data_IF_873750184223
#
_entry.id   IF_873750184223
#
_cell.length_a   1.000
_cell.length_b   1.000
_cell.length_c   1.000
_cell.angle_alpha   90.00
_cell.angle_beta   90.00
_cell.angle_gamma   90.00
#
_symmetry.space_group_name_H-M   'P 1'
#
loop_
_entity.id
_entity.type
_entity.pdbx_description
1 polymer ?
#
# COMPACT_ATOMS: atom_id res chain seq x y z
N UNK A 1 49.34 -7.81 -10.70
CA UNK A 1 48.26 -8.46 -10.90
C UNK A 1 48.76 -9.68 -11.56
N UNK A 2 48.77 -10.96 -11.99
CA UNK A 2 49.33 -11.74 -12.84
C UNK A 2 48.02 -11.91 -13.86
N UNK A 3 48.22 -11.76 -15.10
CA UNK A 3 47.22 -12.01 -16.09
C UNK A 3 46.03 -13.00 -16.10
N UNK A 4 47.25 -14.31 -15.54
CA UNK A 4 46.69 -15.93 -15.06
C UNK A 4 45.49 -15.52 -14.19
N UNK A 5 45.77 -15.14 -12.96
CA UNK A 5 44.86 -14.83 -11.73
C UNK A 5 43.19 -14.10 -12.32
N UNK A 6 43.15 -13.31 -13.29
CA UNK A 6 42.26 -12.75 -13.69
C UNK A 6 41.19 -13.54 -14.57
N UNK A 7 42.03 -14.19 -15.21
CA UNK A 7 41.53 -15.43 -16.17
C UNK A 7 40.96 -16.29 -15.32
N UNK A 8 41.70 -17.02 -14.48
CA UNK A 8 41.09 -17.67 -13.58
C UNK A 8 40.16 -17.30 -12.79
N UNK A 9 39.79 -16.17 -12.33
CA UNK A 9 38.74 -15.35 -11.44
C UNK A 9 37.61 -15.06 -12.48
N UNK A 10 37.73 -15.02 -13.15
CA UNK A 10 36.67 -14.38 -14.65
C UNK A 10 36.13 -16.08 -14.77
N UNK A 11 36.75 -17.45 -15.13
CA UNK A 11 36.50 -18.51 -15.00
C UNK A 11 35.71 -19.02 -14.19
N UNK A 12 35.65 -18.75 -12.76
CA UNK A 12 35.14 -18.89 -11.63
C UNK A 12 34.21 -18.49 -11.42
N UNK A 13 33.88 -17.14 -11.49
CA UNK A 13 32.59 -16.05 -11.76
C UNK A 13 31.37 -16.52 -12.70
N UNK A 14 32.08 -16.85 -14.21
CA UNK A 14 31.07 -17.59 -15.07
C UNK A 14 30.91 -19.15 -14.80
N UNK A 15 31.58 -19.79 -14.28
CA UNK A 15 31.07 -21.14 -13.48
C UNK A 15 29.96 -20.89 -12.65
N UNK A 16 30.21 -20.04 -11.81
CA UNK A 16 29.36 -19.57 -10.42
C UNK A 16 27.52 -18.95 -11.26
N UNK A 17 28.08 -18.28 -12.28
CA UNK A 17 26.87 -17.46 -12.83
C UNK A 17 25.95 -18.56 -13.63
N UNK A 18 25.96 -19.88 -14.39
CA UNK A 18 25.84 -20.17 -15.31
C UNK A 18 25.34 -21.42 -14.03
N UNK A 19 26.08 -22.34 -13.24
CA UNK A 19 25.93 -22.96 -12.22
C UNK A 19 24.66 -22.83 -11.38
N UNK A 20 24.33 -20.82 -10.86
CA UNK A 20 23.49 -20.89 -9.55
C UNK A 20 21.91 -20.89 -10.49
N UNK A 21 21.87 -20.58 -11.51
CA UNK A 21 20.34 -20.71 -11.92
C UNK A 21 19.89 -22.26 -12.41
N UNK A 22 20.90 -23.20 -11.77
CA UNK A 22 20.86 -24.80 -12.73
C UNK A 22 20.48 -25.58 -11.25
N UNK A 23 21.62 -24.90 -10.18
CA UNK A 23 21.56 -25.12 -8.24
C UNK A 23 19.76 -24.77 -8.00
N UNK A 24 20.04 -23.43 -7.97
CA UNK A 24 18.78 -23.05 -7.51
C UNK A 24 17.48 -23.24 -8.39
N UNK A 25 17.24 -24.37 -7.79
CA UNK A 25 15.50 -25.86 -7.79
C UNK A 25 14.74 -24.26 -7.59
N UNK A 26 14.23 -23.46 -8.32
CA UNK A 26 13.26 -22.53 -8.05
C UNK A 26 11.83 -22.85 -8.42
N UNK A 27 11.40 -23.23 -8.08
CA UNK A 27 9.84 -24.53 -8.53
C UNK A 27 10.24 -26.21 -8.83
N UNK A 28 10.88 -26.72 -7.94
CA UNK A 28 10.51 -28.19 -8.26
C UNK A 28 9.49 -28.60 -8.95
N UNK A 29 9.39 -28.72 -10.23
CA UNK A 29 7.78 -28.94 -10.98
C UNK A 29 7.56 -30.26 -10.73
N UNK A 30 6.77 -30.75 -10.08
CA UNK A 30 6.67 -32.59 -9.60
C UNK A 30 5.87 -32.73 -10.76
N UNK A 31 5.95 -32.90 -11.64
CA UNK A 31 5.22 -33.57 -12.58
C UNK A 31 4.62 -34.92 -11.73
N UNK A 32 3.54 -34.82 -11.55
CA UNK A 32 2.86 -35.94 -11.03
C UNK A 32 1.95 -36.74 -12.10
N UNK A 33 2.87 -37.61 -12.84
CA UNK A 33 2.29 -38.48 -13.76
C UNK A 33 0.90 -39.00 -13.14
N UNK A 34 0.20 -38.79 -13.26
CA UNK A 34 -1.35 -39.01 -12.75
C UNK A 34 -1.80 -40.48 -13.86
N UNK A 35 -1.24 -41.36 -12.78
CA UNK A 35 -2.07 -42.41 -14.21
C UNK A 35 -3.50 -42.90 -13.81
N UNK A 36 -3.91 -43.18 -14.83
CA UNK A 36 -5.44 -43.37 -15.40
C UNK A 36 -6.30 -43.30 -14.00
N UNK A 37 -7.04 -42.46 -13.99
CA UNK A 37 -8.30 -43.30 -13.05
C UNK A 37 -9.74 -42.17 -13.51
N UNK A 38 -10.51 -42.82 -14.00
CA UNK A 38 -11.75 -42.96 -14.78
C UNK A 38 -13.08 -41.77 -14.54
N UNK A 39 -12.81 -40.97 -15.47
CA UNK A 39 -13.88 -39.76 -15.36
C UNK A 39 -15.28 -40.34 -15.09
N UNK A 40 -15.68 -39.99 -13.50
CA UNK A 40 -17.02 -40.46 -13.58
C UNK A 40 -17.58 -38.98 -12.67
N UNK A 41 -18.56 -38.05 -13.86
CA UNK A 41 -19.07 -37.47 -13.23
C UNK A 41 -19.66 -36.99 -11.52
N UNK A 42 -19.21 -35.95 -10.91
CA UNK A 42 -20.07 -34.90 -10.24
C UNK A 42 -19.07 -34.29 -9.88
N UNK A 43 -19.51 -32.64 -9.69
CA UNK A 43 -19.33 -31.32 -8.84
C UNK A 43 -17.89 -30.82 -9.48
N UNK A 44 -18.56 -29.96 -10.53
CA UNK A 44 -17.52 -28.31 -10.72
C UNK A 44 -17.20 -27.69 -9.25
N UNK A 45 -16.00 -28.34 -9.48
CA UNK A 45 -15.33 -27.79 -8.40
C UNK A 45 -14.10 -27.02 -8.90
N UNK A 46 -13.96 -25.83 -9.35
CA UNK A 46 -12.99 -25.13 -9.71
C UNK A 46 -11.67 -25.50 -9.10
N UNK A 47 -10.61 -26.10 -9.85
CA UNK A 47 -9.18 -26.32 -9.24
C UNK A 47 -8.51 -25.29 -9.29
N UNK A 48 -9.03 -23.90 -8.08
CA UNK A 48 -8.04 -23.25 -7.43
C UNK A 48 -7.31 -23.71 -6.71
N UNK A 49 -5.83 -23.15 -7.84
CA UNK A 49 -4.20 -23.32 -7.20
C UNK A 49 -4.41 -22.96 -5.87
N UNK A 50 -4.75 -23.31 -4.87
CA UNK A 50 -4.05 -23.29 -3.33
C UNK A 50 -2.39 -23.26 -3.09
N UNK A 51 -1.72 -21.98 -3.54
CA UNK A 51 -0.33 -21.62 -2.90
C UNK A 51 -0.74 -21.48 -1.12
N UNK A 52 -0.22 -22.00 -0.84
CA UNK A 52 0.30 -22.20 0.78
C UNK A 52 1.76 -21.61 0.93
N UNK A 53 1.37 -20.59 1.14
CA UNK A 53 3.04 -19.43 1.20
C UNK A 53 3.50 -20.04 2.81
N UNK A 54 3.97 -20.16 3.12
CA UNK A 54 4.51 -20.89 4.56
C UNK A 54 5.51 -19.69 5.18
N UNK A 55 4.85 -18.51 5.59
CA UNK A 55 5.35 -17.08 6.18
C UNK A 55 6.40 -17.40 7.55
N UNK A 56 7.49 -17.63 6.97
CA UNK A 56 8.68 -16.72 7.95
C UNK A 56 8.75 -15.38 7.41
N UNK A 57 8.55 -15.11 8.72
CA UNK A 57 8.67 -14.11 9.81
C UNK A 57 8.25 -12.77 8.35
N UNK A 58 6.96 -12.01 9.20
CA UNK A 58 7.17 -10.87 9.68
C UNK A 58 7.42 -9.83 8.63
N UNK A 59 7.57 -9.52 7.20
CA UNK A 59 7.42 -8.62 6.84
C UNK A 59 6.23 -7.76 7.21
N UNK A 60 6.17 -6.76 7.95
CA UNK A 60 4.88 -5.61 8.49
C UNK A 60 4.94 -4.48 7.07
N UNK A 61 4.32 -5.38 5.86
CA UNK A 61 4.96 -4.36 5.01
C UNK A 61 3.15 -3.67 4.99
N UNK A 62 3.09 -3.04 5.27
CA UNK A 62 1.80 -1.80 5.29
C UNK A 62 1.20 -2.13 3.89
N UNK A 63 0.87 -2.56 3.50
CA UNK A 63 -0.30 -2.66 2.45
C UNK A 63 -1.83 -2.09 3.01
N UNK A 64 -1.93 -0.52 2.78
CA UNK A 64 -3.25 -0.57 2.84
C UNK A 64 -4.63 -1.42 2.56
N UNK A 65 -5.29 -2.22 2.40
CA UNK A 65 -6.40 -2.88 2.13
C UNK A 65 -7.25 -1.88 2.79
N UNK A 66 -7.76 -0.69 2.17
CA UNK A 66 -8.92 -0.86 2.38
C UNK A 66 -9.37 -1.97 1.22
N UNK A 67 -10.32 -2.50 2.02
CA UNK A 67 -10.97 -4.05 1.77
C UNK A 67 -12.39 -3.26 0.44
N UNK A 68 -11.85 -2.94 -0.53
CA UNK A 68 -12.59 -2.72 -2.04
C UNK A 68 -12.75 -3.97 -2.40
N UNK A 69 -13.54 -4.54 -2.51
CA UNK A 69 -14.14 -6.13 -3.31
C UNK A 69 -13.64 -5.47 -5.23
N UNK A 70 -12.42 -6.11 -4.98
CA UNK A 70 -11.77 -5.59 -6.45
C UNK A 70 -12.70 -6.49 -7.76
N UNK A 71 -13.32 -5.39 -8.39
CA UNK A 71 -13.86 -6.01 -9.50
C UNK A 71 -13.41 -6.79 -10.12
N UNK A 72 -13.80 -8.01 -10.89
CA UNK A 72 -13.06 -9.08 -11.42
C UNK A 72 -14.07 -8.66 -13.63
N UNK A 73 -13.04 -8.25 -14.48
CA UNK A 73 -13.58 -8.09 -15.55
C UNK A 73 -14.00 -9.07 -16.00
N UNK A 74 -15.27 -8.89 -16.34
CA UNK A 74 -15.99 -10.42 -17.37
C UNK A 74 -15.45 -10.89 -18.80
N UNK A 75 -14.79 -10.34 -19.29
CA UNK A 75 -14.34 -10.31 -20.54
C UNK A 75 -12.47 -11.04 -20.41
N UNK A 76 -11.97 -11.35 -19.57
CA UNK A 76 -10.11 -11.31 -19.30
C UNK A 76 -10.28 -11.49 -18.22
N UNK A 77 -11.27 -11.94 -17.09
CA UNK A 77 -11.17 -12.85 -15.83
C UNK A 77 -10.19 -12.16 -14.48
N UNK A 78 -9.29 -11.07 -15.30
CA UNK A 78 -8.42 -10.48 -14.29
C UNK A 78 -9.12 -9.74 -13.14
N UNK A 79 -8.70 -9.07 -12.03
CA UNK A 79 -8.76 -8.07 -11.46
C UNK A 79 -8.02 -6.85 -11.62
N UNK A 80 -9.14 -6.14 -11.77
CA UNK A 80 -9.07 -4.92 -12.38
C UNK A 80 -7.88 -4.12 -10.80
N UNK A 81 -6.75 -3.71 -11.72
CA UNK A 81 -5.42 -2.74 -10.44
C UNK A 81 -6.28 -1.25 -10.86
N UNK A 82 -7.26 -1.23 -9.71
CA UNK A 82 -7.49 0.65 -9.25
C UNK A 82 -8.80 0.53 -10.40
N UNK A 83 -9.78 0.63 -9.64
CA UNK A 83 -10.72 1.27 -10.24
C UNK A 83 -11.45 1.59 -9.01
N UNK A 84 -10.66 3.31 -8.69
CA UNK A 84 -11.14 4.53 -8.13
C UNK A 84 -12.31 5.11 -9.21
N UNK A 85 -13.58 4.84 -8.75
CA UNK A 85 -14.59 5.84 -9.66
C UNK A 85 -14.35 6.72 -9.98
N UNK A 86 -13.77 7.29 -11.04
CA UNK A 86 -13.41 8.69 -11.49
C UNK A 86 -14.75 9.33 -11.32
N UNK A 87 -14.90 10.54 -10.77
CA UNK A 87 -15.73 11.22 -10.23
C UNK A 87 -15.58 12.46 -10.95
N UNK A 88 -17.11 12.19 -12.13
CA UNK A 88 -17.29 13.11 -13.43
C UNK A 88 -17.35 14.59 -13.33
N UNK A 89 -17.72 14.63 -11.75
CA UNK A 89 -18.02 16.37 -11.55
C UNK A 89 -16.97 17.19 -11.21
N UNK A 90 -16.42 17.82 -12.08
CA UNK A 90 -15.27 18.83 -11.83
C UNK A 90 -15.38 19.74 -10.17
N UNK A 91 -16.70 19.45 -9.40
CA UNK A 91 -16.73 20.68 -8.40
C UNK A 91 -16.89 19.70 -7.68
N UNK A 92 -16.91 17.85 -7.50
CA UNK A 92 -16.44 17.52 -6.10
C UNK A 92 -15.52 17.56 -5.63
N UNK A 93 -14.65 18.13 -5.75
CA UNK A 93 -13.25 18.50 -4.86
C UNK A 93 -13.35 19.90 -5.24
N UNK A 94 -14.05 21.20 -5.39
CA UNK A 94 -14.16 22.38 -5.22
C UNK A 94 -14.65 22.56 -3.43
N UNK A 95 -13.88 23.61 -3.24
CA UNK A 95 -14.18 24.03 -1.54
C UNK A 95 -15.53 24.72 -2.22
N UNK A 96 -16.37 24.46 -0.55
CA UNK A 96 -17.29 25.41 -0.50
C UNK A 96 -16.66 27.17 0.56
N UNK A 97 -17.06 28.17 -1.22
CA UNK A 97 -16.02 29.21 -0.06
C UNK A 97 -16.94 30.06 1.25
N UNK A 98 -18.58 29.68 1.04
CA UNK A 98 -19.22 30.19 2.07
C UNK A 98 -18.34 29.46 4.00
N UNK A 99 -18.24 27.86 3.43
CA UNK A 99 -17.97 27.13 4.07
C UNK A 99 -16.38 27.97 5.51
N UNK A 100 -15.67 28.00 3.88
CA UNK A 100 -13.96 28.65 4.32
C UNK A 100 -14.24 30.07 5.20
N UNK A 101 -15.59 31.17 4.39
CA UNK A 101 -15.44 32.92 4.92
C UNK A 101 -16.33 32.21 6.17
N UNK A 102 -17.27 31.49 6.32
CA UNK A 102 -17.59 31.24 7.97
C UNK A 102 -16.16 30.65 8.96
N UNK A 103 -15.09 29.96 8.63
CA UNK A 103 -14.57 29.11 9.21
C UNK A 103 -13.72 30.47 9.50
N UNK A 104 -12.83 31.67 8.67
CA UNK A 104 -12.16 32.26 8.25
C UNK A 104 -12.98 33.33 10.21
N UNK A 105 -13.99 34.12 9.56
CA UNK A 105 -14.75 34.80 10.42
C UNK A 105 -14.93 34.51 11.72
N UNK A 106 -15.57 32.95 12.30
CA UNK A 106 -15.59 32.15 13.39
C UNK A 106 -13.55 32.35 14.28
N UNK A 107 -12.81 32.56 13.18
CA UNK A 107 -11.64 32.17 13.91
C UNK A 107 -11.60 33.80 14.75
N UNK A 108 -11.40 34.88 13.35
CA UNK A 108 -11.47 36.24 13.92
C UNK A 108 -12.19 36.58 15.32
N UNK A 109 -13.45 36.24 15.47
CA UNK A 109 -13.97 36.24 16.59
C UNK A 109 -13.71 35.80 17.97
N UNK A 110 -12.99 34.40 18.03
CA UNK A 110 -12.36 33.93 18.89
C UNK A 110 -10.93 34.68 19.45
N UNK A 111 -10.12 35.44 18.42
CA UNK A 111 -9.48 36.04 18.68
C UNK A 111 -9.47 37.40 18.74
N UNK A 112 -10.27 37.96 18.70
CA UNK A 112 -11.04 39.56 19.35
C UNK A 112 -11.09 39.05 21.24
N UNK A 113 -12.36 38.06 21.11
CA UNK A 113 -12.19 37.63 22.66
C UNK A 113 -11.21 37.72 23.52
N UNK A 114 -10.27 36.89 22.82
CA UNK A 114 -8.99 36.25 23.40
C UNK A 114 -7.97 37.56 24.04
N UNK A 115 -8.37 38.70 22.79
CA UNK A 115 -7.46 39.98 22.99
C UNK A 115 -8.36 40.34 23.81
N UNK A 116 -9.11 40.62 24.19
CA UNK A 116 -10.62 41.92 25.07
C UNK A 116 -10.26 40.86 26.53
N UNK A 117 -9.80 39.78 26.53
CA UNK A 117 -10.11 38.63 27.79
C UNK A 117 -9.11 39.40 28.44
N UNK A 118 -7.63 39.17 27.49
CA UNK A 118 -5.97 39.37 27.65
C UNK A 118 -5.93 41.13 28.42
N UNK A 119 -6.81 41.93 28.08
CA UNK A 119 -6.90 43.56 28.31
C UNK A 119 -7.45 43.64 29.33
N UNK A 120 -8.95 42.94 29.73
CA UNK A 120 -9.82 42.81 30.84
C UNK A 120 -8.48 42.31 32.14
N UNK A 121 -7.72 41.36 32.28
CA UNK A 121 -6.91 40.08 32.89
C UNK A 121 -5.76 41.39 33.60
N UNK A 122 -5.16 42.04 32.28
CA UNK A 122 -4.05 42.81 33.09
C UNK A 122 -4.24 44.03 33.30
N UNK A 123 -5.80 44.60 33.04
CA UNK A 123 -6.62 45.83 34.19
C UNK A 123 -6.87 45.56 35.46
N UNK A 124 -7.02 44.12 35.36
CA UNK A 124 -7.41 43.85 36.94
C UNK A 124 -6.35 43.70 37.79
N UNK A 125 -5.06 43.39 37.25
CA UNK A 125 -3.77 42.84 37.57
C UNK A 125 -3.53 44.22 38.23
N UNK A 126 -3.16 45.17 37.09
CA UNK A 126 -2.59 46.95 37.84
C UNK A 126 -3.22 47.16 38.77
N UNK A 127 -4.60 46.95 38.56
CA UNK A 127 -5.59 47.65 39.80
C UNK A 127 -5.39 46.71 41.36
N UNK A 128 -5.11 45.47 41.11
CA UNK A 128 -5.00 44.82 42.77
C UNK A 128 -3.50 45.43 42.98
N UNK A 129 -2.64 45.44 42.11
CA UNK A 129 -0.88 45.86 42.35
C UNK A 129 -0.85 47.94 43.39
N UNK A 130 -1.96 48.09 43.02
CA UNK A 130 -2.06 49.60 43.60
C UNK A 130 -2.49 49.92 44.73
N UNK A 131 -3.38 48.86 45.32
CA UNK A 131 -3.92 48.95 46.52
C UNK A 131 -3.09 47.67 47.59
#
# INVERSE_FOLDING_TARGET
MNFSSFVILLLIVLVFSLAMPLLSNIGTFKVTKNDNKKITNKDNKSRNLKFNLKDQTKATAFSSNRAGKLETDQKTGLKRRVIAKYDSDPNSFDFDVDELINEDLKEELEQEQKRLEQFNSKSNEEIDELV
#
